data_IF_490089996203
#
_entry.id   IF_490089996203
#
_cell.length_a   1.000
_cell.length_b   1.000
_cell.length_c   1.000
_cell.angle_alpha   90.00
_cell.angle_beta   90.00
_cell.angle_gamma   90.00
#
_symmetry.space_group_name_H-M   'P 1'
#
loop_
_entity.id
_entity.type
_entity.pdbx_description
1 polymer ?
#
# COMPACT_ATOMS: atom_id res chain seq x y z
N UNK A 1 -11.37 10.45 0.55
CA UNK A 1 -11.55 9.91 -1.14
C UNK A 1 -10.55 9.90 -2.14
N UNK A 2 -10.04 9.03 -2.52
CA UNK A 2 -9.46 9.40 -3.97
C UNK A 2 -10.11 10.16 -5.11
N UNK A 3 -9.45 11.20 -4.86
CA UNK A 3 -9.98 12.20 -6.55
C UNK A 3 -10.71 11.11 -7.80
N UNK A 4 -11.47 11.68 -8.32
CA UNK A 4 -11.81 11.14 -9.69
C UNK A 4 -11.25 11.02 -11.01
N UNK A 5 -10.36 12.16 -11.11
CA UNK A 5 -8.56 12.78 -11.56
C UNK A 5 -7.84 12.36 -11.45
N UNK A 6 -7.98 11.45 -9.91
CA UNK A 6 -6.04 11.29 -9.41
C UNK A 6 -5.87 10.57 -10.61
N UNK A 7 -6.20 9.91 -11.44
CA UNK A 7 -4.94 9.27 -12.10
C UNK A 7 -4.47 9.99 -13.58
N UNK A 8 -5.06 10.90 -14.06
CA UNK A 8 -5.21 12.02 -14.84
C UNK A 8 -4.05 13.06 -14.44
N UNK A 9 -4.30 13.22 -13.15
CA UNK A 9 -3.25 14.11 -12.59
C UNK A 9 -1.65 14.06 -12.05
N UNK A 10 -1.52 12.25 -11.77
CA UNK A 10 -0.50 12.04 -11.13
C UNK A 10 0.28 11.67 -12.44
N UNK A 11 -0.37 11.54 -13.90
CA UNK A 11 0.13 10.98 -15.21
C UNK A 11 0.82 11.92 -15.74
N UNK A 12 0.07 13.41 -15.43
CA UNK A 12 0.33 14.54 -16.31
C UNK A 12 1.34 14.87 -15.23
N UNK A 13 1.55 14.68 -14.25
CA UNK A 13 2.79 15.19 -13.41
C UNK A 13 3.89 14.57 -13.11
N UNK A 14 3.66 13.01 -13.72
CA UNK A 14 5.01 11.91 -14.53
C UNK A 14 5.76 12.97 -15.64
N UNK A 15 5.04 12.72 -16.64
CA UNK A 15 4.96 13.08 -17.89
C UNK A 15 5.65 14.33 -17.74
N UNK A 16 5.47 15.57 -16.82
CA UNK A 16 6.33 16.59 -16.66
C UNK A 16 7.47 16.74 -16.26
N UNK A 17 7.96 15.67 -15.30
CA UNK A 17 9.34 15.57 -14.59
C UNK A 17 10.14 14.68 -15.65
N UNK A 18 9.18 14.05 -16.37
CA UNK A 18 9.69 13.28 -17.80
C UNK A 18 10.44 14.40 -18.38
N UNK A 19 9.56 15.77 -18.99
CA UNK A 19 10.23 16.59 -19.53
C UNK A 19 11.27 17.29 -19.26
N UNK A 20 11.41 17.74 -17.78
CA UNK A 20 12.38 17.68 -17.17
C UNK A 20 13.86 17.43 -16.98
N UNK A 21 13.66 15.85 -17.33
CA UNK A 21 14.74 15.00 -17.54
C UNK A 21 15.54 15.28 -18.75
N UNK A 22 14.66 15.41 -19.70
CA UNK A 22 14.54 15.32 -20.96
C UNK A 22 15.61 16.69 -21.20
N UNK A 23 15.00 18.00 -21.32
CA UNK A 23 15.70 19.05 -20.88
C UNK A 23 17.00 19.46 -20.32
N UNK A 24 17.56 18.44 -19.48
CA UNK A 24 18.96 18.35 -18.74
C UNK A 24 19.46 17.51 -19.28
N UNK A 25 19.17 17.10 -20.31
CA UNK A 25 20.21 15.96 -21.33
C UNK A 25 20.12 14.53 -21.13
N UNK A 26 18.97 14.07 -19.82
CA UNK A 26 19.06 12.64 -19.35
C UNK A 26 18.34 11.74 -20.71
N UNK A 27 18.62 11.05 -21.34
CA UNK A 27 18.32 10.37 -21.97
C UNK A 27 17.61 8.97 -21.48
N UNK A 28 18.20 8.17 -20.57
CA UNK A 28 16.96 7.08 -19.81
C UNK A 28 16.68 7.57 -18.20
N UNK A 29 15.40 7.64 -18.14
CA UNK A 29 14.44 7.88 -17.04
C UNK A 29 13.62 7.47 -16.91
N UNK A 30 12.64 7.03 -15.79
CA UNK A 30 11.44 6.72 -15.56
C UNK A 30 11.14 7.70 -14.36
N UNK A 31 9.78 7.67 -14.26
CA UNK A 31 8.82 8.74 -13.24
C UNK A 31 7.79 7.35 -12.54
N UNK A 32 7.73 7.31 -11.43
CA UNK A 32 6.78 6.51 -10.50
C UNK A 32 5.80 7.72 -10.36
N UNK A 33 4.47 7.36 -10.01
CA UNK A 33 3.60 8.55 -8.97
C UNK A 33 2.63 7.60 -8.71
N UNK A 34 2.36 7.99 -7.76
CA UNK A 34 1.16 7.27 -7.05
C UNK A 34 0.32 8.61 -5.81
N UNK A 35 -0.51 8.36 -5.80
CA UNK A 35 -1.45 9.02 -4.98
C UNK A 35 -2.94 8.09 -4.01
N UNK A 36 -2.60 7.31 -2.70
CA UNK A 36 -3.33 6.94 -2.28
C UNK A 36 -4.62 7.45 -1.21
N UNK A 37 -5.45 7.33 -0.59
CA UNK A 37 -6.09 7.51 0.32
C UNK A 37 -6.62 6.49 1.22
N UNK A 38 -7.34 6.35 2.36
CA UNK A 38 -7.88 5.33 2.79
C UNK A 38 -8.30 5.80 4.63
N UNK A 39 -8.72 4.57 5.15
CA UNK A 39 -9.30 4.69 6.18
C UNK A 39 -8.75 3.53 7.30
N UNK A 40 -8.64 3.60 8.35
CA UNK A 40 -8.38 2.14 9.36
C UNK A 40 -8.95 2.57 10.91
N UNK A 41 -8.71 1.21 11.29
CA UNK A 41 -9.02 0.89 12.65
C UNK A 41 -8.24 0.05 13.11
N UNK A 42 -7.15 0.54 14.63
CA UNK A 42 -6.59 -0.38 15.40
C UNK A 42 -7.36 -0.50 16.17
N UNK A 43 -6.88 -2.00 16.62
CA UNK A 43 -7.96 -3.00 18.32
C UNK A 43 -6.46 -3.10 18.71
N UNK A 44 -6.11 -2.98 19.86
CA UNK A 44 -5.15 -3.23 21.25
C UNK A 44 -6.23 -3.38 22.32
N UNK A 45 -5.99 -4.59 23.37
CA UNK A 45 -6.23 -5.10 24.55
C UNK A 45 -7.80 -5.04 24.04
N UNK A 46 -8.56 -5.59 22.83
CA UNK A 46 -10.17 -6.00 22.83
C UNK A 46 -10.51 -4.78 22.42
N UNK A 47 -10.09 -3.44 22.54
CA UNK A 47 -10.72 -2.32 22.68
C UNK A 47 -10.50 -1.30 21.09
N UNK A 48 -11.53 -0.77 20.38
CA UNK A 48 -10.89 0.01 18.98
C UNK A 48 -9.67 1.66 19.79
N UNK A 49 -8.72 1.35 19.43
CA UNK A 49 -7.87 2.44 19.97
C UNK A 49 -7.54 3.54 19.05
N UNK A 50 -7.38 3.54 18.02
CA UNK A 50 -7.08 4.13 16.65
C UNK A 50 -8.06 4.36 15.56
N UNK A 51 -9.05 5.72 15.22
CA UNK A 51 -9.25 5.58 13.99
C UNK A 51 -8.42 6.86 13.13
N UNK A 52 -8.12 6.41 11.95
CA UNK A 52 -7.49 7.46 10.92
C UNK A 52 -8.15 7.51 9.42
N UNK A 53 -7.81 8.04 8.98
CA UNK A 53 -8.01 8.47 7.31
C UNK A 53 -7.13 9.51 6.88
N UNK A 54 -6.50 9.44 5.70
CA UNK A 54 -5.90 10.05 4.76
C UNK A 54 -5.15 9.95 3.49
N UNK A 55 -4.71 10.90 3.19
CA UNK A 55 -4.01 10.77 1.57
C UNK A 55 -2.66 10.72 1.87
N UNK A 56 -2.19 9.66 0.74
CA UNK A 56 -0.72 10.07 1.03
C UNK A 56 -0.33 10.19 -0.49
N UNK A 57 0.71 10.37 -1.38
CA UNK A 57 1.36 10.59 -2.47
C UNK A 57 2.23 11.64 -2.96
N UNK A 58 2.54 11.25 -4.18
CA UNK A 58 4.66 12.14 -4.60
C UNK A 58 4.65 10.95 -5.67
N UNK A 59 5.92 11.35 -6.37
CA UNK A 59 6.55 10.77 -7.38
C UNK A 59 8.10 10.66 -7.16
N UNK A 60 8.69 9.70 -7.60
CA UNK A 60 9.27 9.13 -7.64
C UNK A 60 10.07 9.35 -8.59
N UNK A 61 11.61 9.53 -8.69
CA UNK A 61 12.37 10.24 -10.36
C UNK A 61 13.43 9.00 -10.45
N UNK A 62 13.24 8.36 -11.11
CA UNK A 62 14.74 7.91 -11.51
C UNK A 62 15.37 7.75 -12.81
N UNK A 63 17.14 8.18 -12.72
CA UNK A 63 17.73 8.68 -13.77
C UNK A 63 18.92 7.95 -14.37
N UNK A 64 19.14 7.13 -15.59
CA UNK A 64 20.15 6.22 -15.61
C UNK A 64 21.42 7.25 -16.61
N UNK A 65 22.45 7.56 -15.95
CA UNK A 65 23.44 8.25 -16.49
C UNK A 65 25.05 7.58 -16.84
N UNK A 66 25.20 6.93 -17.81
CA UNK A 66 26.33 6.12 -18.33
C UNK A 66 26.19 5.01 -17.24
N UNK A 67 25.19 4.38 -17.38
CA UNK A 67 25.14 2.89 -16.60
C UNK A 67 25.00 3.26 -15.28
N UNK A 68 24.85 4.18 -14.35
CA UNK A 68 24.97 4.68 -13.19
C UNK A 68 23.76 5.27 -12.98
N UNK A 69 22.75 4.77 -11.96
CA UNK A 69 21.43 5.64 -11.37
C UNK A 69 21.43 6.85 -10.32
N UNK A 70 20.57 7.70 -9.99
CA UNK A 70 20.30 8.21 -9.26
C UNK A 70 18.75 8.48 -9.31
N UNK A 71 18.55 8.92 -7.90
CA UNK A 71 17.04 8.74 -7.30
C UNK A 71 16.58 9.58 -6.80
N UNK A 72 15.73 10.16 -7.37
CA UNK A 72 14.93 11.27 -5.93
C UNK A 72 13.36 11.04 -5.64
N UNK A 73 12.92 11.88 -5.04
CA UNK A 73 11.51 11.91 -4.50
C UNK A 73 11.02 12.92 -4.44
N UNK A 74 9.58 13.49 -4.63
CA UNK A 74 8.66 14.69 -4.01
C UNK A 74 7.40 14.58 -4.26
N UNK A 75 7.09 15.09 -3.46
CA UNK A 75 5.25 15.12 -2.97
C UNK A 75 4.81 16.04 -4.14
N UNK A 76 5.23 17.15 -4.59
CA UNK A 76 4.57 18.23 -5.18
C UNK A 76 5.83 18.25 -6.43
N UNK A 77 4.88 18.24 -7.65
CA UNK A 77 5.53 18.76 -8.86
C UNK A 77 5.99 20.30 -9.31
N UNK A 78 5.74 21.32 -8.24
CA UNK A 78 6.74 22.39 -8.23
C UNK A 78 8.13 21.89 -7.79
N UNK A 79 8.79 20.87 -7.03
CA UNK A 79 9.56 20.70 -6.34
C UNK A 79 10.57 19.64 -7.78
N UNK A 80 9.89 19.57 -8.76
CA UNK A 80 10.34 18.26 -9.68
C UNK A 80 11.87 19.20 -10.55
N UNK A 81 12.14 20.41 -10.69
CA UNK A 81 13.84 21.02 -11.10
C UNK A 81 14.75 20.71 -10.02
N UNK A 82 13.98 20.79 -8.53
CA UNK A 82 15.22 20.16 -7.62
C UNK A 82 15.18 18.65 -7.80
N UNK A 83 14.80 18.37 -8.07
CA UNK A 83 14.83 16.74 -7.92
C UNK A 83 15.15 15.79 -8.37
N UNK A 84 14.77 16.06 -9.77
CA UNK A 84 15.22 15.96 -11.16
C UNK A 84 17.63 16.24 -11.07
N UNK A 85 17.63 17.44 -10.65
CA UNK A 85 18.89 17.82 -10.27
C UNK A 85 19.60 17.00 -9.29
N UNK A 86 18.54 16.49 -8.27
CA UNK A 86 19.44 15.91 -6.98
C UNK A 86 19.62 14.16 -7.83
N UNK A 87 18.68 13.56 -8.07
CA UNK A 87 18.86 12.58 -8.82
C UNK A 87 19.86 12.74 -9.77
N UNK A 88 20.07 13.27 -10.93
CA UNK A 88 21.82 13.37 -11.42
C UNK A 88 22.85 13.63 -11.19
N UNK A 89 22.95 14.26 -10.02
CA UNK A 89 23.66 14.76 -8.99
C UNK A 89 24.62 13.36 -8.33
N UNK A 90 23.59 12.42 -8.04
CA UNK A 90 23.78 11.25 -7.45
C UNK A 90 23.94 10.19 -8.38
N UNK A 91 23.48 10.22 -9.70
CA UNK A 91 23.82 9.21 -10.56
C UNK A 91 25.51 9.46 -11.00
N UNK A 92 25.68 10.69 -10.90
CA UNK A 92 27.26 10.97 -11.33
C UNK A 92 27.98 10.72 -10.44
N UNK A 93 27.98 9.79 -8.94
CA UNK A 93 28.77 9.82 -7.96
C UNK A 93 28.42 8.11 -7.18
N UNK A 94 27.15 7.35 -8.20
CA UNK A 94 27.30 6.16 -8.18
C UNK A 94 27.94 5.02 -8.58
N UNK A 95 27.97 4.29 -7.86
CA UNK A 95 28.36 2.79 -9.38
C UNK A 95 28.09 2.47 -10.37
N UNK A 96 28.77 2.27 -11.46
CA UNK A 96 27.98 2.42 -12.69
C UNK A 96 27.62 0.08 -12.50
N UNK A 97 26.08 0.42 -12.97
CA UNK A 97 25.39 -1.29 -13.36
C UNK A 97 25.50 -1.91 -14.70
N UNK A 98 26.85 -3.12 -14.86
CA UNK A 98 26.19 -3.38 -15.79
C UNK A 98 25.76 -4.26 -16.89
N UNK A 99 25.06 -4.18 -17.74
CA UNK A 99 23.87 -4.58 -18.56
C UNK A 99 22.78 -4.04 -18.53
N UNK A 100 22.71 -2.81 -17.21
CA UNK A 100 20.78 -2.50 -17.15
C UNK A 100 20.02 -1.71 -18.58
N UNK A 101 19.46 -1.94 -18.55
CA UNK A 101 18.53 -1.25 -19.63
C UNK A 101 17.23 -0.37 -18.77
N UNK A 102 16.60 0.61 -19.61
CA UNK A 102 14.89 0.43 -18.99
C UNK A 102 14.41 -0.46 -20.15
N UNK A 103 12.92 -1.05 -19.66
CA UNK A 103 12.12 -2.05 -20.50
C UNK A 103 11.96 -1.08 -21.54
N UNK A 104 11.71 -1.94 -22.93
CA UNK A 104 10.87 -1.13 -24.15
C UNK A 104 9.57 -1.20 -23.61
N UNK A 105 8.87 -0.26 -24.62
CA UNK A 105 7.69 -0.22 -24.60
C UNK A 105 6.81 -1.14 -25.10
N UNK A 106 5.69 -2.17 -24.45
CA UNK A 106 5.61 -3.18 -24.74
C UNK A 106 3.93 -2.83 -24.37
N UNK A 107 3.57 -3.67 -25.42
CA UNK A 107 1.63 -3.52 -25.31
C UNK A 107 0.75 -3.99 -23.61
N UNK A 108 0.53 -2.98 -22.76
CA UNK A 108 0.28 -3.22 -21.62
C UNK A 108 -1.14 -3.93 -21.33
N UNK A 109 -1.60 -5.05 -20.60
CA UNK A 109 -2.01 -6.02 -20.21
C UNK A 109 -3.03 -5.81 -19.39
N UNK A 110 -4.90 -5.26 -19.58
CA UNK A 110 -5.48 -5.23 -18.77
C UNK A 110 -5.98 -6.11 -17.37
N UNK A 111 -5.42 -5.90 -16.54
CA UNK A 111 -5.52 -6.68 -15.40
C UNK A 111 -6.58 -6.61 -14.42
N UNK A 112 -7.45 -7.46 -14.77
CA UNK A 112 -9.17 -7.32 -14.10
C UNK A 112 -8.95 -7.64 -12.64
N UNK A 113 -9.92 -6.69 -11.77
CA UNK A 113 -10.08 -7.32 -10.70
C UNK A 113 -9.41 -6.50 -9.55
N UNK A 114 -8.36 -5.50 -10.14
CA UNK A 114 -7.46 -4.36 -9.68
C UNK A 114 -8.53 -3.84 -8.64
N UNK A 115 -9.49 -3.19 -8.87
CA UNK A 115 -10.13 -2.29 -7.96
C UNK A 115 -11.77 -2.84 -8.30
N UNK A 116 -12.07 -2.38 -6.96
CA UNK A 116 -13.82 -2.45 -6.78
C UNK A 116 -14.37 -1.09 -5.82
N UNK A 117 -15.40 -0.72 -6.61
CA UNK A 117 -15.48 1.04 -6.94
C UNK A 117 -16.38 1.04 -5.55
N UNK A 118 -16.88 -0.18 -5.19
CA UNK A 118 -17.75 -0.35 -3.56
C UNK A 118 -16.54 0.20 -2.33
N UNK A 119 -15.24 0.03 -2.68
CA UNK A 119 -14.14 0.29 -1.31
C UNK A 119 -14.08 2.06 -1.82
N UNK A 120 -14.39 2.42 -2.70
CA UNK A 120 -14.10 3.40 -2.99
C UNK A 120 -15.19 4.49 -2.19
N UNK A 121 -16.59 4.40 -2.04
CA UNK A 121 -17.36 4.72 -0.65
C UNK A 121 -17.48 4.45 0.19
N UNK A 122 -16.80 3.33 0.92
CA UNK A 122 -16.85 3.23 2.32
C UNK A 122 -15.99 4.16 2.74
N UNK A 123 -16.99 4.28 4.02
CA UNK A 123 -16.76 5.42 5.35
C UNK A 123 -16.16 4.44 6.44
N UNK A 124 -15.54 5.80 7.62
CA UNK A 124 -15.57 5.34 8.51
C UNK A 124 -16.57 4.32 9.24
N UNK A 125 -17.42 3.86 9.50
CA UNK A 125 -18.17 3.79 10.06
C UNK A 125 -18.62 1.88 10.09
N UNK A 126 -18.63 1.76 8.11
CA UNK A 126 -18.03 0.52 7.80
C UNK A 126 -16.91 -0.24 8.72
N UNK A 127 -15.73 0.57 8.86
CA UNK A 127 -14.70 -0.23 9.22
C UNK A 127 -15.31 -0.27 10.78
N UNK A 128 -15.85 0.80 11.46
CA UNK A 128 -16.17 0.29 12.51
C UNK A 128 -17.14 -0.80 13.03
N UNK A 129 -18.20 -1.13 12.05
CA UNK A 129 -19.20 -2.30 11.88
C UNK A 129 -17.98 -3.57 12.08
N UNK A 130 -16.81 -3.80 11.17
CA UNK A 130 -16.18 -4.76 11.15
C UNK A 130 -15.16 -5.00 12.17
N UNK A 131 -14.72 -4.01 12.89
CA UNK A 131 -13.59 -3.92 13.94
C UNK A 131 -14.28 -4.61 15.46
N UNK A 132 -16.04 -4.12 15.35
CA UNK A 132 -16.93 -4.51 16.01
C UNK A 132 -17.07 -5.77 16.33
N UNK A 133 -17.29 -6.61 15.13
CA UNK A 133 -18.00 -8.00 14.69
C UNK A 133 -16.12 -9.09 15.02
N UNK A 134 -15.49 -8.31 14.79
CA UNK A 134 -14.00 -8.72 14.86
C UNK A 134 -14.24 -9.26 16.40
N UNK A 135 -14.07 -8.24 17.31
CA UNK A 135 -14.14 -8.57 18.62
C UNK A 135 -15.12 -9.07 19.33
N UNK A 136 -16.56 -8.98 19.23
CA UNK A 136 -17.64 -9.93 19.14
C UNK A 136 -17.38 -11.58 18.74
N UNK A 137 -16.71 -11.68 17.60
CA UNK A 137 -16.57 -13.22 16.77
C UNK A 137 -14.92 -14.01 17.58
N UNK A 138 -13.94 -13.06 18.10
CA UNK A 138 -13.09 -13.98 18.92
C UNK A 138 -14.03 -14.43 20.28
N UNK A 139 -14.52 -13.17 21.20
CA UNK A 139 -15.28 -13.66 21.98
C UNK A 139 -16.10 -14.84 22.12
N UNK A 140 -16.60 -15.00 20.94
CA UNK A 140 -17.52 -16.28 20.61
C UNK A 140 -16.98 -17.06 20.70
N UNK A 141 -15.59 -17.61 19.74
CA UNK A 141 -15.20 -18.99 19.40
C UNK A 141 -14.40 -19.05 20.93
N UNK A 142 -13.50 -18.14 21.61
CA UNK A 142 -13.13 -18.41 23.17
C UNK A 142 -13.59 -17.59 23.85
N UNK A 143 -14.31 -17.51 24.82
CA UNK A 143 -13.97 -16.73 26.13
C UNK A 143 -13.35 -16.09 26.49
N UNK A 144 -12.31 -17.11 27.01
CA UNK A 144 -10.88 -16.42 27.07
C UNK A 144 -9.93 -16.05 26.39
N UNK A 145 -10.43 -15.88 24.43
CA UNK A 145 -9.28 -15.01 23.50
C UNK A 145 -9.58 -13.50 23.65
N UNK A 146 -8.67 -12.78 23.76
CA UNK A 146 -8.47 -11.77 23.49
C UNK A 146 -8.09 -10.90 22.49
N UNK A 147 -8.29 -9.89 21.60
CA UNK A 147 -7.57 -9.17 20.56
C UNK A 147 -6.81 -8.38 21.22
N UNK A 148 -5.94 -8.66 21.44
CA UNK A 148 -4.10 -8.16 21.95
C UNK A 148 -3.35 -6.75 21.12
N UNK A 149 -3.93 -7.37 19.52
CA UNK A 149 -3.62 -6.59 18.39
C UNK A 149 -3.82 -6.47 17.30
N UNK A 150 -4.51 -5.67 16.31
CA UNK A 150 -4.69 -5.96 14.85
C UNK A 150 -5.98 -4.63 14.37
N UNK A 151 -6.41 -4.59 13.36
CA UNK A 151 -7.18 -3.84 12.96
C UNK A 151 -7.47 -4.14 11.60
N UNK A 152 -8.39 -3.37 10.79
CA UNK A 152 -9.01 -2.85 9.55
C UNK A 152 -8.84 -2.20 8.92
N UNK A 153 -9.21 -2.48 7.55
CA UNK A 153 -8.35 -1.17 7.18
C UNK A 153 -9.00 -1.08 5.54
N UNK A 154 -9.42 -0.05 4.53
CA UNK A 154 -9.40 0.33 3.43
C UNK A 154 -9.21 0.91 2.93
N UNK A 155 -8.13 0.67 1.48
CA UNK A 155 -7.47 2.40 0.52
C UNK A 155 -7.99 1.90 -1.24
N UNK A 156 -7.50 3.09 -1.45
CA UNK A 156 -7.71 3.16 -2.94
C UNK A 156 -6.25 3.89 -3.12
N UNK A 157 -5.35 3.44 -4.49
CA UNK A 157 -4.17 4.02 -4.84
C UNK A 157 -4.50 4.28 -6.41
N UNK A 158 -4.35 5.34 -6.93
CA UNK A 158 -3.60 5.64 -8.17
C UNK A 158 -2.44 5.05 -8.38
N UNK A 159 -1.72 4.98 -9.19
CA UNK A 159 -0.42 4.52 -9.65
C UNK A 159 -0.35 4.88 -11.20
N UNK A 160 1.03 5.61 -11.19
CA UNK A 160 1.48 5.51 -12.41
C UNK A 160 2.89 5.05 -13.10
N UNK A 161 3.60 4.60 -14.01
CA UNK A 161 4.52 4.69 -14.61
C UNK A 161 4.65 5.02 -15.94
N UNK A 162 5.87 6.10 -15.81
CA UNK A 162 5.81 6.85 -17.14
C UNK A 162 7.60 6.59 -17.42
N UNK A 163 8.03 6.57 -18.68
CA UNK A 163 9.64 6.01 -18.79
C UNK A 163 10.11 7.16 -20.04
N UNK A 164 11.02 6.88 -20.22
CA UNK A 164 11.95 7.15 -21.40
C UNK A 164 11.64 6.59 -22.52
N UNK A 165 11.47 5.07 -22.34
CA UNK A 165 11.41 4.12 -23.40
C UNK A 165 9.96 4.31 -24.52
N UNK A 166 8.88 5.26 -23.97
CA UNK A 166 7.42 5.35 -24.01
C UNK A 166 6.49 4.60 -23.27
N UNK A 167 7.21 3.30 -22.25
CA UNK A 167 5.79 3.05 -21.05
C UNK A 167 5.05 4.21 -20.69
N UNK A 168 4.07 4.05 -20.80
CA UNK A 168 2.96 4.89 -19.95
C UNK A 168 2.20 3.64 -19.39
N UNK A 169 1.73 3.33 -18.16
CA UNK A 169 0.87 2.50 -17.71
C UNK A 169 0.49 3.27 -16.35
N UNK A 170 -1.15 3.11 -15.74
CA UNK A 170 -1.46 3.98 -14.64
C UNK A 170 -2.49 3.08 -14.48
N UNK A 171 -3.85 3.21 -13.75
CA UNK A 171 -4.97 2.72 -12.93
C UNK A 171 -4.66 3.14 -10.84
N UNK A 172 -5.83 2.46 -11.00
CA UNK A 172 -6.41 2.60 -9.65
C UNK A 172 -6.13 1.01 -8.96
N UNK A 173 -6.01 0.86 -7.89
CA UNK A 173 -5.93 -0.61 -6.94
C UNK A 173 -6.59 -0.17 -6.11
N UNK A 174 -7.68 -0.88 -5.19
CA UNK A 174 -8.14 -1.06 -4.02
C UNK A 174 -7.39 -2.10 -2.91
N UNK A 175 -8.07 -2.01 -1.92
CA UNK A 175 -7.36 -2.96 -0.76
C UNK A 175 -8.62 -3.01 0.23
N UNK A 176 -8.71 -3.83 0.97
CA UNK A 176 -9.61 -4.22 2.01
C UNK A 176 -9.16 -5.65 2.73
N UNK A 177 -8.81 -5.77 3.95
CA UNK A 177 -8.69 -6.19 4.93
C UNK A 177 -8.40 -6.32 6.47
N UNK A 178 -8.20 -7.01 7.01
CA UNK A 178 -7.62 -6.65 8.59
C UNK A 178 -6.37 -7.85 8.92
N UNK A 179 -6.00 -7.55 9.87
CA UNK A 179 -5.04 -8.50 11.02
C UNK A 179 -5.41 -8.38 12.29
N UNK A 180 -5.59 -9.71 12.60
CA UNK A 180 -6.31 -10.15 14.12
C UNK A 180 -4.78 -10.93 14.58
N UNK A 181 -4.32 -10.03 15.95
CA UNK A 181 -3.58 -10.78 16.87
C UNK A 181 -4.57 -11.62 18.42
N UNK A 182 -4.36 -12.93 18.52
CA UNK A 182 -5.34 -13.01 19.67
C UNK A 182 -4.53 -13.62 20.35
N UNK A 183 -4.45 -13.42 21.62
CA UNK A 183 -3.97 -14.17 22.47
C UNK A 183 -4.88 -14.71 23.81
N UNK A 184 -4.49 -15.96 25.15
CA UNK A 184 -5.09 -16.61 25.77
C UNK A 184 -4.42 -16.80 26.59
N UNK A 185 -4.83 -16.18 27.73
CA UNK A 185 -4.12 -16.27 29.22
C UNK A 185 -4.81 -16.91 30.23
N UNK A 186 -4.49 -18.08 30.08
CA UNK A 186 -4.92 -19.51 31.31
C UNK A 186 -3.86 -19.68 32.22
N UNK A 187 -3.73 -20.05 33.51
CA UNK A 187 -2.87 -20.99 34.27
C UNK A 187 -1.62 -20.87 33.57
N UNK A 188 -0.92 -19.68 34.10
CA UNK A 188 0.10 -18.89 34.02
C UNK A 188 0.97 -19.09 32.37
N UNK A 189 -0.19 -19.78 31.70
CA UNK A 189 0.77 -19.46 30.10
C UNK A 189 0.15 -18.80 29.41
N UNK A 190 0.80 -18.14 28.87
CA UNK A 190 0.16 -17.22 27.74
C UNK A 190 0.64 -17.36 26.44
N UNK A 191 -0.46 -17.70 25.41
CA UNK A 191 -0.51 -18.01 24.00
C UNK A 191 -1.12 -17.17 23.17
N UNK A 192 -0.18 -17.18 22.18
CA UNK A 192 -0.79 -15.87 20.94
C UNK A 192 -0.35 -16.62 19.80
N UNK A 193 -1.49 -15.57 18.84
CA UNK A 193 -1.06 -15.87 17.12
C UNK A 193 -1.51 -14.75 16.70
N UNK A 194 -1.16 -14.56 15.06
CA UNK A 194 -1.86 -13.51 14.16
C UNK A 194 -1.81 -14.14 13.51
N UNK A 195 -2.86 -13.49 12.22
CA UNK A 195 -3.34 -13.87 11.08
C UNK A 195 -3.92 -12.51 10.17
N UNK A 196 -3.86 -12.65 9.03
CA UNK A 196 -4.23 -11.33 8.41
C UNK A 196 -4.88 -12.05 6.80
N UNK A 197 -5.89 -11.37 6.53
CA UNK A 197 -6.50 -11.52 4.90
C UNK A 197 -6.67 -10.09 4.67
N UNK A 198 -6.31 -10.23 3.18
CA UNK A 198 -6.81 -8.81 2.25
C UNK A 198 -7.33 -9.20 1.13
N UNK A 199 -7.68 -8.23 0.55
CA UNK A 199 -8.67 -8.36 -0.85
C UNK A 199 -8.53 -7.25 -1.50
N UNK A 200 -8.35 -7.46 -3.08
CA UNK A 200 -8.68 -6.15 -3.56
C UNK A 200 -10.50 -5.47 -4.02
N UNK A 201 -11.07 -6.53 -3.50
CA UNK A 201 -12.76 -6.59 -3.26
C UNK A 201 -12.96 -6.45 -1.68
N UNK A 202 -14.27 -5.13 -1.43
CA UNK A 202 -14.83 -4.99 -0.33
C UNK A 202 -15.09 -6.43 0.05
N UNK A 203 -15.01 -7.20 0.88
CA UNK A 203 -15.08 -8.03 2.12
C UNK A 203 -16.17 -7.49 2.77
N UNK A 204 -17.42 -8.67 3.11
CA UNK A 204 -18.66 -8.64 3.51
C UNK A 204 -17.92 -9.45 5.43
N UNK A 205 -16.84 -10.07 5.30
CA UNK A 205 -16.49 -10.22 6.70
C UNK A 205 -15.36 -10.61 6.74
N UNK A 206 -14.58 -11.05 7.46
CA UNK A 206 -13.10 -11.59 7.76
C UNK A 206 -13.11 -12.72 8.45
N UNK A 207 -13.86 -13.55 8.41
CA UNK A 207 -14.15 -15.25 9.30
C UNK A 207 -12.54 -15.81 9.35
N UNK A 208 -12.26 -16.28 8.15
CA UNK A 208 -11.04 -16.76 7.90
C UNK A 208 -9.55 -16.94 8.73
N UNK A 209 -9.31 -15.35 8.89
CA UNK A 209 -8.41 -14.61 10.02
C UNK A 209 -8.48 -14.62 11.64
N UNK A 210 -9.82 -14.81 11.55
CA UNK A 210 -10.12 -14.73 13.01
C UNK A 210 -10.32 -15.93 13.53
N UNK A 211 -11.23 -16.87 12.76
CA UNK A 211 -11.06 -18.48 13.41
C UNK A 211 -9.64 -19.43 13.35
N UNK A 212 -8.89 -18.48 12.26
CA UNK A 212 -7.42 -19.41 12.15
C UNK A 212 -6.72 -18.95 13.73
N UNK A 213 -6.49 -17.51 13.89
CA UNK A 213 -5.48 -16.93 14.78
C UNK A 213 -6.36 -17.65 16.48
N UNK A 214 -7.67 -17.87 16.58
CA UNK A 214 -8.00 -18.26 17.98
C UNK A 214 -7.78 -19.68 18.10
N UNK A 215 -8.14 -20.42 16.59
CA UNK A 215 -7.54 -21.91 16.79
C UNK A 215 -5.83 -21.88 16.85
N UNK A 216 -4.72 -21.15 16.48
CA UNK A 216 -3.77 -21.39 16.69
C UNK A 216 -3.35 -20.91 18.15
N UNK A 217 -3.71 -20.09 18.52
CA UNK A 217 -3.76 -19.68 19.92
C UNK A 217 -4.30 -20.21 20.61
N UNK A 218 -5.46 -21.24 20.72
CA UNK A 218 -5.38 -22.60 21.30
C UNK A 218 -4.71 -24.06 21.20
N UNK A 219 -3.92 -24.37 19.79
CA UNK A 219 -3.01 -25.63 19.76
C UNK A 219 -1.60 -24.85 20.25
N UNK A 220 -1.58 -23.93 20.48
CA UNK A 220 0.29 -23.72 20.95
C UNK A 220 0.46 -23.88 22.54
N UNK A 221 -1.02 -24.17 23.10
CA UNK A 221 -1.07 -24.22 24.70
C UNK A 221 -0.22 -25.72 25.09
N UNK A 222 0.69 -25.33 26.06
CA UNK A 222 1.72 -26.45 26.36
C UNK A 222 2.80 -27.41 25.71
N UNK A 223 3.74 -27.96 26.42
CA UNK A 223 4.86 -28.19 25.84
C UNK A 223 4.24 -29.61 24.84
N UNK A 224 4.77 -30.00 23.59
CA UNK A 224 4.36 -30.76 22.45
C UNK A 224 5.32 -32.11 23.12
#
# INVERSE_FOLDING_TARGET
MLPDDAVERIVEGAQSIGKICQSKGIGEWEVVAFQSYGHELDIEAGKITLAAGGGDGGYGVRVLDGGRFGYAHLVDVSGAEHAVSQAISIAKVSPSVEGFCLPQNQKSTDVLGRCDSKILDVGPEYLLEQADSILSEVASLDSRAVVTGGGVGVSATAGAIVTSQGILSSGITTSHGAGVQVSIDEDDELTSAWESSSSRKLLKSIPDCIETSVHWAQCTRGPI
#
